data_IF_128888102454
#
_entry.id   IF_128888102454
#
_cell.length_a   1.000
_cell.length_b   1.000
_cell.length_c   1.000
_cell.angle_alpha   90.00
_cell.angle_beta   90.00
_cell.angle_gamma   90.00
#
_symmetry.space_group_name_H-M   'P 1'
#
loop_
_entity.id
_entity.type
_entity.pdbx_description
1 polymer ?
#
# COMPACT_ATOMS: atom_id res chain seq x y z
N UNK A 1 4.35 -0.88 39.43
CA UNK A 1 3.49 -1.91 38.40
C UNK A 1 1.88 -1.53 38.53
N UNK A 2 1.13 -1.59 37.19
CA UNK A 2 -0.26 -1.66 36.86
C UNK A 2 -0.66 -0.04 37.15
N UNK A 3 -0.53 0.51 36.20
CA UNK A 3 -2.22 1.31 35.29
C UNK A 3 -2.10 0.74 33.64
N UNK A 4 -2.22 0.45 33.31
CA UNK A 4 -2.46 0.46 32.08
C UNK A 4 -4.04 0.14 31.93
N UNK A 5 -4.87 0.45 30.56
CA UNK A 5 -6.06 0.57 30.12
C UNK A 5 -7.08 1.73 30.75
N UNK A 6 -6.52 2.76 29.93
CA UNK A 6 -8.14 3.63 30.09
C UNK A 6 -7.83 3.81 28.40
N UNK A 7 -9.30 2.87 27.81
CA UNK A 7 -10.20 3.46 26.54
C UNK A 7 -9.78 3.46 25.47
N UNK A 8 -9.39 2.83 24.86
CA UNK A 8 -9.24 2.19 23.28
C UNK A 8 -11.01 1.87 22.82
N UNK A 9 -11.94 2.22 23.25
CA UNK A 9 -13.51 2.23 22.29
C UNK A 9 -14.10 3.64 22.27
N UNK A 10 -13.73 4.46 21.20
CA UNK A 10 -14.73 5.13 20.56
C UNK A 10 -14.75 5.29 19.22
N UNK A 11 -15.59 4.93 18.43
CA UNK A 11 -16.11 4.63 16.79
C UNK A 11 -15.31 4.31 15.75
N UNK A 12 -15.87 2.25 16.00
CA UNK A 12 -15.80 1.63 14.76
C UNK A 12 -16.92 2.36 13.48
N UNK A 13 -16.86 3.66 13.75
CA UNK A 13 -17.96 3.88 12.49
C UNK A 13 -17.10 2.77 11.05
N UNK A 14 -17.73 1.68 10.62
CA UNK A 14 -17.35 0.74 9.85
C UNK A 14 -17.22 1.28 8.45
N UNK A 15 -15.44 1.45 8.47
CA UNK A 15 -14.84 2.17 7.13
C UNK A 15 -15.22 1.02 5.98
N UNK A 16 -15.60 1.29 4.88
CA UNK A 16 -16.74 0.44 3.56
C UNK A 16 -15.10 0.33 3.52
N UNK A 17 -16.00 -1.55 2.64
CA UNK A 17 -14.69 -2.47 2.53
C UNK A 17 -14.07 -1.84 1.66
N UNK A 18 -12.86 -2.38 1.29
CA UNK A 18 -11.86 -1.69 0.00
C UNK A 18 -12.55 -1.85 -1.15
N UNK A 19 -13.32 -2.95 -1.53
CA UNK A 19 -13.82 -2.66 -2.97
C UNK A 19 -14.92 -1.59 -3.14
N UNK A 20 -15.77 -1.52 -2.06
CA UNK A 20 -16.65 -0.06 -2.23
C UNK A 20 -15.74 1.26 -1.44
N UNK A 21 -14.72 1.15 -1.13
CA UNK A 21 -14.37 2.81 -0.60
C UNK A 21 -13.70 3.59 -2.35
N UNK A 22 -13.78 4.66 -1.92
CA UNK A 22 -13.61 5.62 -2.44
C UNK A 22 -12.27 6.52 -2.69
N UNK A 23 -11.52 5.75 -0.91
CA UNK A 23 -9.87 6.13 -0.76
C UNK A 23 -9.61 5.07 -0.05
N UNK A 24 -8.53 4.64 0.04
CA UNK A 24 -7.94 3.39 0.26
C UNK A 24 -6.49 3.81 0.97
N UNK A 25 -6.27 3.33 2.26
CA UNK A 25 -4.57 4.11 2.62
C UNK A 25 -3.89 2.36 2.80
N UNK A 26 -2.69 2.60 2.92
CA UNK A 26 -2.01 1.40 2.82
C UNK A 26 -1.52 1.86 4.24
N UNK A 27 -1.24 2.81 5.45
CA UNK A 27 -1.07 3.22 6.09
C UNK A 27 0.55 2.80 6.29
N UNK A 28 1.07 2.85 7.39
CA UNK A 28 2.86 3.12 7.63
C UNK A 28 2.88 1.84 6.50
N UNK A 29 2.52 1.15 5.91
CA UNK A 29 2.81 -0.49 5.32
C UNK A 29 3.23 0.24 3.67
N UNK A 30 3.16 1.42 3.16
CA UNK A 30 3.35 1.80 1.80
C UNK A 30 4.56 1.86 1.62
N UNK A 31 5.66 1.84 2.66
CA UNK A 31 7.24 1.98 1.70
C UNK A 31 7.55 0.35 1.88
N UNK A 32 7.57 -0.67 2.55
CA UNK A 32 7.58 -1.67 2.45
C UNK A 32 6.95 -2.57 1.51
N UNK A 33 5.55 -2.07 1.06
CA UNK A 33 5.03 -2.56 -0.14
C UNK A 33 6.12 -2.04 -1.37
N UNK A 34 6.02 -1.15 -1.16
CA UNK A 34 7.02 -0.27 -2.45
C UNK A 34 8.50 -0.97 -2.83
N UNK A 35 8.93 -1.41 -2.01
CA UNK A 35 10.44 -1.99 -1.78
C UNK A 35 10.17 -3.20 -1.90
N UNK A 36 9.12 -4.66 -1.63
CA UNK A 36 8.59 -5.41 -2.47
C UNK A 36 8.53 -5.38 -3.86
N UNK A 37 7.28 -4.65 -3.92
CA UNK A 37 6.94 -4.69 -5.36
C UNK A 37 8.06 -4.14 -6.44
N UNK A 38 9.19 -3.36 -6.20
CA UNK A 38 10.27 -2.74 -7.04
C UNK A 38 11.17 -4.25 -6.68
N UNK A 39 11.52 -4.58 -6.04
CA UNK A 39 12.28 -6.21 -6.25
C UNK A 39 11.41 -7.33 -7.34
N UNK A 40 9.70 -7.04 -7.23
CA UNK A 40 9.42 -7.95 -8.15
C UNK A 40 8.90 -7.28 -9.44
N UNK A 41 9.98 -6.51 -9.74
CA UNK A 41 9.26 -5.67 -10.96
C UNK A 41 8.31 -5.41 -11.58
N UNK A 42 7.31 -5.16 -10.37
CA UNK A 42 5.98 -4.87 -10.57
C UNK A 42 5.77 -3.94 -11.50
N UNK A 43 4.95 -4.37 -12.52
CA UNK A 43 4.91 -3.83 -13.87
C UNK A 43 4.51 -1.81 -13.74
N UNK A 44 3.75 -1.33 -12.68
CA UNK A 44 2.79 -0.57 -12.05
C UNK A 44 3.09 0.04 -11.10
N UNK A 45 3.54 0.82 -10.86
CA UNK A 45 3.70 1.77 -9.59
C UNK A 45 3.25 1.86 -8.83
N UNK A 46 2.14 1.28 -8.11
CA UNK A 46 1.06 1.97 -7.41
C UNK A 46 1.10 2.64 -6.25
N UNK A 47 2.33 3.14 -5.41
CA UNK A 47 2.49 3.13 -4.52
C UNK A 47 2.67 4.53 -4.56
N UNK A 48 3.69 5.20 -5.50
CA UNK A 48 3.91 6.34 -5.60
C UNK A 48 2.59 6.88 -6.81
N UNK A 49 2.20 6.19 -7.59
CA UNK A 49 1.35 6.53 -9.41
C UNK A 49 3.00 7.06 -10.09
N UNK A 50 2.36 7.09 -11.33
CA UNK A 50 2.93 7.15 -12.42
C UNK A 50 3.12 8.70 -12.97
N UNK A 51 1.95 9.44 -13.24
CA UNK A 51 2.04 10.69 -13.83
C UNK A 51 1.88 11.79 -12.82
N UNK A 52 2.29 12.54 -13.21
CA UNK A 52 2.14 14.05 -12.04
C UNK A 52 0.48 14.70 -12.26
N UNK A 53 0.14 14.89 -11.30
CA UNK A 53 -1.13 15.22 -10.94
C UNK A 53 -1.07 16.54 -10.38
N UNK A 54 -1.85 18.05 -11.06
CA UNK A 54 -1.85 19.27 -9.42
C UNK A 54 -0.37 19.11 -9.76
N UNK A 55 0.52 19.81 -10.38
CA UNK A 55 2.12 19.85 -10.16
C UNK A 55 2.69 21.18 -8.82
N UNK A 56 1.80 22.04 -8.59
CA UNK A 56 1.88 23.13 -8.01
C UNK A 56 1.09 22.83 -6.33
N UNK A 57 0.29 21.64 -6.62
CA UNK A 57 -0.16 21.93 -4.82
C UNK A 57 0.89 21.10 -4.14
N UNK A 58 1.01 21.31 -3.24
CA UNK A 58 2.28 20.58 -1.79
C UNK A 58 0.66 19.52 -0.87
N UNK A 59 0.75 18.29 -1.15
CA UNK A 59 -0.03 17.42 -0.39
C UNK A 59 0.90 17.05 0.60
N UNK A 60 1.82 17.58 0.89
CA UNK A 60 2.49 16.89 2.42
C UNK A 60 4.04 16.05 1.59
N UNK A 61 3.91 15.52 1.11
CA UNK A 61 5.21 14.64 0.60
C UNK A 61 5.61 14.75 -1.34
N UNK A 62 4.57 16.38 -1.44
CA UNK A 62 5.25 16.44 -2.99
C UNK A 62 3.54 16.61 -3.57
N UNK A 63 3.38 16.90 -4.93
CA UNK A 63 1.95 16.82 -5.69
C UNK A 63 1.47 15.58 -5.60
N UNK A 64 0.51 15.00 -5.68
CA UNK A 64 -0.03 13.47 -5.72
C UNK A 64 0.76 13.33 -7.61
N UNK A 65 -0.15 12.18 -7.30
CA UNK A 65 0.00 11.18 -8.92
C UNK A 65 -0.61 11.04 -9.53
N UNK A 66 -1.03 10.71 -10.47
CA UNK A 66 -2.12 9.47 -11.36
C UNK A 66 -1.74 8.36 -11.62
N UNK A 67 -2.74 7.38 -11.65
CA UNK A 67 -2.82 6.18 -12.47
C UNK A 67 -3.58 5.98 -13.52
N UNK A 68 -3.38 5.91 -14.76
CA UNK A 68 -4.53 5.88 -15.89
C UNK A 68 -5.59 5.02 -15.81
N UNK A 69 -6.96 4.72 -16.54
CA UNK A 69 -7.26 3.51 -16.10
C UNK A 69 -7.13 2.30 -16.83
N UNK A 70 -5.85 2.49 -17.93
CA UNK A 70 -5.40 1.22 -18.59
C UNK A 70 -4.38 0.83 -17.41
N UNK A 71 -3.92 1.47 -16.74
CA UNK A 71 -2.76 1.21 -15.63
C UNK A 71 -3.23 0.69 -14.60
N UNK A 72 -4.54 1.33 -14.43
CA UNK A 72 -5.28 0.29 -13.30
C UNK A 72 -5.78 -0.45 -13.32
N UNK A 73 -5.98 -1.11 -14.50
CA UNK A 73 -6.31 -2.48 -14.99
C UNK A 73 -5.30 -3.66 -14.92
N UNK A 74 -3.95 -3.35 -15.28
CA UNK A 74 -2.70 -3.65 -15.53
C UNK A 74 -2.08 -4.30 -14.10
N UNK A 75 -2.36 -2.91 -13.53
CA UNK A 75 -1.98 -3.12 -11.87
C UNK A 75 -2.80 -4.04 -11.17
N UNK A 76 -4.49 -4.09 -11.35
CA UNK A 76 -5.06 -5.21 -10.94
C UNK A 76 -5.14 -6.43 -10.87
N UNK A 77 -4.78 -6.79 -12.34
CA UNK A 77 -4.15 -8.08 -13.14
C UNK A 77 -3.02 -8.64 -12.00
N UNK A 78 -1.74 -7.62 -12.43
CA UNK A 78 -0.51 -8.16 -11.26
C UNK A 78 -0.69 -8.31 -9.97
N UNK A 79 -1.81 -7.57 -9.15
CA UNK A 79 -1.83 -7.60 -7.76
C UNK A 79 -2.66 -9.12 -7.67
N UNK A 80 -3.91 -9.46 -8.31
CA UNK A 80 -4.44 -10.82 -8.21
C UNK A 80 -3.30 -11.60 -8.48
N UNK A 81 -2.56 -11.86 -9.75
CA UNK A 81 -1.84 -12.79 -10.35
C UNK A 81 -0.56 -13.40 -8.91
N UNK A 82 -0.01 -11.81 -8.63
CA UNK A 82 1.23 -12.24 -7.46
C UNK A 82 0.54 -11.89 -5.70
N UNK A 83 0.31 -12.94 -5.43
CA UNK A 83 0.63 -13.35 -3.59
C UNK A 83 1.49 -12.54 -3.03
N UNK A 84 0.99 -12.16 -1.72
CA UNK A 84 1.93 -11.41 -0.93
C UNK A 84 3.03 -11.88 -0.70
N UNK A 85 2.91 -13.63 -0.57
CA UNK A 85 3.97 -14.63 -0.23
C UNK A 85 5.21 -14.57 -1.28
N UNK A 86 4.59 -14.56 -2.32
CA UNK A 86 5.40 -14.25 -3.36
C UNK A 86 6.29 -12.99 -3.75
N UNK A 87 6.02 -11.97 -3.20
CA UNK A 87 6.83 -10.93 -3.06
C UNK A 87 7.58 -10.31 -1.94
N UNK A 88 7.75 -11.33 -0.84
CA UNK A 88 8.63 -11.25 0.25
C UNK A 88 9.10 -12.81 0.14
N UNK A 89 9.06 -13.69 -0.83
CA UNK A 89 9.95 -14.88 -0.74
C UNK A 89 11.21 -14.32 -1.08
N UNK A 90 11.99 -15.23 -0.25
CA UNK A 90 13.75 -14.87 -0.26
C UNK A 90 14.03 -13.87 -0.21
N UNK A 91 13.37 -12.83 0.54
CA UNK A 91 14.13 -11.50 1.85
C UNK A 91 14.34 -11.91 2.72
N UNK A 92 15.45 -11.52 2.94
CA UNK A 92 16.21 -11.15 4.08
C UNK A 92 15.53 -10.14 4.48
N UNK A 93 14.60 -10.18 5.71
CA UNK A 93 14.32 -8.59 6.57
C UNK A 93 15.60 -7.65 7.18
N UNK A 94 17.15 -8.57 6.64
CA UNK A 94 18.50 -7.53 7.16
C UNK A 94 18.11 -6.52 5.62
N UNK A 95 17.78 -6.57 5.13
CA UNK A 95 17.33 -5.90 3.31
C UNK A 95 16.71 -4.88 3.48
N UNK A 96 15.74 -4.68 3.84
CA UNK A 96 14.67 -3.94 4.42
C UNK A 96 15.57 -2.85 5.76
N UNK A 97 15.66 -3.28 6.59
CA UNK A 97 16.38 -2.81 7.39
C UNK A 97 17.94 -1.84 6.83
N UNK A 98 18.80 -2.39 5.87
CA UNK A 98 19.66 -1.81 4.86
C UNK A 98 19.38 -0.72 3.74
N UNK A 99 18.06 -1.00 3.73
CA UNK A 99 17.29 0.16 2.67
C UNK A 99 16.95 1.33 3.44
N UNK A 100 16.55 1.13 4.21
CA UNK A 100 15.89 1.62 5.60
C UNK A 100 14.77 2.29 5.19
N UNK A 101 13.72 1.45 4.89
CA UNK A 101 12.36 0.95 4.57
C UNK A 101 11.81 1.29 6.24
N UNK A 102 10.55 2.31 6.15
CA UNK A 102 9.94 2.33 6.86
C UNK A 102 8.90 1.12 7.37
N UNK A 103 8.51 0.78 8.56
CA UNK A 103 8.88 1.84 9.79
C UNK A 103 10.08 1.10 10.52
N UNK A 104 11.78 0.76 9.66
CA UNK A 104 12.48 0.43 10.18
C UNK A 104 13.19 -0.95 11.24
N UNK A 105 12.26 -1.49 11.77
CA UNK A 105 11.95 -2.43 13.02
C UNK A 105 11.54 -3.55 11.74
N UNK A 106 12.04 -4.23 11.10
CA UNK A 106 12.22 -5.48 10.64
C UNK A 106 13.05 -7.16 11.19
N UNK A 107 13.90 -6.72 12.09
CA UNK A 107 14.38 -7.91 12.61
C UNK A 107 13.65 -8.92 13.69
N UNK A 108 12.72 -8.62 13.73
CA UNK A 108 11.87 -9.34 14.15
C UNK A 108 11.08 -10.19 13.35
N UNK A 109 11.01 -11.74 14.07
CA UNK A 109 10.56 -13.05 13.43
C UNK A 109 8.89 -12.74 13.22
N UNK A 110 8.34 -12.78 11.86
CA UNK A 110 7.44 -12.18 11.91
C UNK A 110 6.93 -11.05 11.16
N UNK A 111 7.90 -10.60 11.00
CA UNK A 111 8.00 -8.68 10.58
C UNK A 111 7.30 -8.27 8.97
N UNK A 112 7.79 -9.46 8.33
CA UNK A 112 7.25 -9.51 6.98
C UNK A 112 6.05 -9.60 6.42
N UNK A 113 5.11 -10.60 7.39
CA UNK A 113 4.17 -11.05 7.34
C UNK A 113 2.75 -9.49 7.65
N UNK A 114 3.40 -8.76 8.35
CA UNK A 114 3.07 -7.33 8.76
C UNK A 114 2.21 -6.89 7.75
N UNK A 115 2.82 -6.84 6.81
CA UNK A 115 2.24 -6.29 4.98
C UNK A 115 1.25 -6.93 4.78
N UNK A 116 0.31 -8.29 5.02
CA UNK A 116 -0.28 -8.78 4.26
C UNK A 116 -1.44 -8.26 4.31
N UNK A 117 -2.51 -7.91 5.18
CA UNK A 117 -3.58 -7.34 5.16
C UNK A 117 -3.27 -6.11 4.09
N UNK A 118 -2.72 -5.43 4.67
CA UNK A 118 -2.76 -4.14 3.61
C UNK A 118 -2.37 -4.58 1.73
N UNK A 119 -1.78 -5.56 1.65
CA UNK A 119 -1.53 -6.04 0.15
C UNK A 119 -2.52 -6.23 -0.28
N UNK A 120 -3.32 -7.15 0.72
CA UNK A 120 -4.82 -7.93 0.07
C UNK A 120 -6.04 -7.32 0.23
N UNK A 121 -5.84 -6.07 0.86
CA UNK A 121 -7.33 -5.04 0.76
C UNK A 121 -6.57 -3.79 -0.15
N UNK A 122 -5.25 -3.60 -0.90
CA UNK A 122 -4.94 -2.77 -2.27
C UNK A 122 -5.46 -3.72 -3.34
N UNK A 123 -5.18 -4.80 -3.39
CA UNK A 123 -5.70 -5.66 -4.21
C UNK A 123 -7.09 -5.67 -4.79
N UNK A 124 -8.36 -5.48 -3.38
CA UNK A 124 -9.55 -5.13 -3.59
C UNK A 124 -9.47 -4.17 -4.30
N UNK A 125 -9.25 -3.02 -3.99
CA UNK A 125 -9.26 -1.81 -4.25
C UNK A 125 -9.20 -1.27 -5.76
N UNK A 126 -7.68 -2.03 -6.25
CA UNK A 126 -7.85 -2.05 -7.43
C UNK A 126 -8.48 -2.62 -8.20
N UNK A 127 -8.83 -4.11 -7.76
CA UNK A 127 -9.78 -4.79 -8.55
C UNK A 127 -11.26 -3.43 -8.46
N UNK A 128 -11.45 -3.05 -7.52
CA UNK A 128 -12.70 -2.80 -8.20
C UNK A 128 -12.72 -1.30 -8.63
N UNK A 129 -11.57 -0.68 -8.60
CA UNK A 129 -11.07 0.53 -9.17
C UNK A 129 -11.17 -0.07 -10.73
N UNK A 130 -10.85 -0.96 -11.52
CA UNK A 130 -10.54 -1.39 -12.67
C UNK A 130 -12.02 -2.03 -13.24
N UNK A 131 -12.58 -2.93 -12.51
CA UNK A 131 -14.43 -3.18 -12.56
C UNK A 131 -14.91 -1.82 -13.30
N UNK A 132 -14.83 -0.68 -12.61
CA UNK A 132 -15.44 1.09 -12.56
C UNK A 132 -14.79 1.69 -13.60
N UNK A 133 -13.88 1.44 -14.73
CA UNK A 133 -13.20 1.84 -15.25
C UNK A 133 -12.14 3.17 -14.75
N UNK A 134 -11.78 3.25 -13.71
CA UNK A 134 -11.79 4.21 -12.58
C UNK A 134 -10.27 4.64 -12.60
N UNK A 135 -9.65 6.13 -12.98
CA UNK A 135 -8.55 6.67 -12.68
C UNK A 135 -7.82 6.77 -11.00
N UNK A 136 -7.02 6.84 -10.79
CA UNK A 136 -6.82 6.39 -9.35
C UNK A 136 -5.94 7.82 -9.28
N UNK A 137 -6.24 8.53 -8.30
CA UNK A 137 -5.08 9.43 -7.72
C UNK A 137 -3.77 8.84 -6.21
N UNK A 138 -2.95 8.93 -5.97
CA UNK A 138 -1.93 8.43 -5.37
C UNK A 138 -0.70 9.95 -4.55
N UNK A 139 -1.13 9.52 -3.39
CA UNK A 139 -0.37 10.40 -2.60
C UNK A 139 0.24 9.98 -1.57
N UNK A 140 1.41 10.35 -0.85
CA UNK A 140 1.81 10.01 0.43
C UNK A 140 1.54 11.44 1.34
N UNK A 141 0.73 11.06 2.70
CA UNK A 141 0.80 12.03 3.66
C UNK A 141 1.49 11.32 5.36
#
# INVERSE_FOLDING_TARGET
MGLVEEVQDAKEESEPAPAEARHFSTYKAWDMLRFLMARAEFPVNVIHGEEPFAEDEDWGYGPPRYLRPERVRLAAEALRTTTYAQLFSGVDPAELTSAEVNPLRWGEPGSLEWGRPWYDNLTQFFEAAARADDAMLVWLD
#
